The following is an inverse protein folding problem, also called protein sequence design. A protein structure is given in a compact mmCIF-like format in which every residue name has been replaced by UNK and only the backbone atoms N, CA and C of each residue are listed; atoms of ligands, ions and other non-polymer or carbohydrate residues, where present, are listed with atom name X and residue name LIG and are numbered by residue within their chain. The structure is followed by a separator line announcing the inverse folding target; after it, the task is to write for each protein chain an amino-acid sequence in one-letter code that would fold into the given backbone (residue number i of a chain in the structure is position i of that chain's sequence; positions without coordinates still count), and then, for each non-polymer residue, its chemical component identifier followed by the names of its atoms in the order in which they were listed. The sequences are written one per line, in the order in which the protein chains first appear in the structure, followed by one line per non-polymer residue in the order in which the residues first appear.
data_IF_247984391015
#
_entry.id   IF_247984391015
#
_cell.length_a   1.000
_cell.length_b   1.000
_cell.length_c   1.000
_cell.angle_alpha   90.00
_cell.angle_beta   90.00
_cell.angle_gamma   90.00
#
_symmetry.space_group_name_H-M   'P 1'
#
loop_
_entity.id
_entity.type
_entity.pdbx_description
1 polymer ?
#
# COMPACT_ATOMS: atom_id res chain seq x y z
N UNK A 1 70.12 -45.55 -8.88
CA UNK A 1 68.57 -45.62 -9.52
C UNK A 1 68.32 -44.82 -8.16
N UNK A 2 67.62 -43.42 -8.51
CA UNK A 2 67.19 -42.75 -9.75
C UNK A 2 65.68 -43.50 -9.29
N UNK A 3 64.55 -42.55 -8.50
CA UNK A 3 63.41 -42.58 -9.10
C UNK A 3 62.38 -41.19 -7.76
N UNK A 4 62.36 -40.10 -8.12
CA UNK A 4 61.67 -38.66 -7.30
C UNK A 4 60.47 -39.25 -6.95
N UNK A 5 59.82 -38.05 -5.71
CA UNK A 5 58.71 -38.49 -5.18
C UNK A 5 58.50 -37.68 -6.63
N UNK A 6 57.03 -37.73 -6.85
CA UNK A 6 55.63 -37.38 -7.66
C UNK A 6 55.14 -36.20 -6.87
N UNK A 7 55.54 -35.40 -7.17
CA UNK A 7 54.20 -34.10 -7.09
C UNK A 7 53.19 -33.99 -7.75
N UNK A 8 51.87 -34.27 -7.14
CA UNK A 8 50.72 -33.94 -7.36
C UNK A 8 49.92 -32.71 -6.96
N UNK A 9 50.41 -31.44 -7.79
CA UNK A 9 49.55 -30.64 -7.84
C UNK A 9 48.33 -30.68 -8.28
N UNK A 10 47.13 -30.52 -7.00
CA UNK A 10 45.55 -30.11 -7.77
C UNK A 10 45.46 -28.73 -7.31
N UNK A 11 45.65 -27.76 -8.20
CA UNK A 11 45.16 -26.36 -8.67
C UNK A 11 43.58 -26.79 -8.71
N UNK A 12 43.02 -26.35 -7.62
CA UNK A 12 41.89 -25.66 -7.81
C UNK A 12 40.91 -24.62 -6.43
N UNK A 13 41.90 -23.86 -6.64
CA UNK A 13 41.04 -22.45 -6.42
C UNK A 13 40.06 -21.98 -7.47
N UNK A 14 38.61 -22.15 -6.53
CA UNK A 14 37.95 -21.35 -6.78
C UNK A 14 37.60 -20.21 -5.40
N UNK A 15 38.15 -19.37 -5.76
CA UNK A 15 37.92 -18.29 -5.00
C UNK A 15 36.69 -17.53 -5.63
N UNK A 16 35.50 -17.93 -4.73
CA UNK A 16 33.87 -17.36 -4.58
C UNK A 16 34.41 -15.59 -4.71
N UNK A 17 34.17 -15.31 -6.45
CA UNK A 17 34.69 -14.02 -6.56
C UNK A 17 33.15 -13.17 -6.08
N UNK A 18 33.77 -12.57 -5.01
CA UNK A 18 32.33 -12.06 -4.08
C UNK A 18 31.51 -10.83 -5.18
N UNK A 19 30.47 -11.49 -5.70
CA UNK A 19 29.88 -10.66 -6.52
C UNK A 19 30.02 -9.17 -5.68
N UNK A 20 29.83 -8.19 -6.12
CA UNK A 20 29.41 -6.89 -5.28
C UNK A 20 27.76 -7.42 -5.39
N UNK A 21 27.04 -7.48 -4.85
CA UNK A 21 25.61 -7.75 -5.19
C UNK A 21 25.52 -6.09 -5.12
N UNK A 22 24.87 -5.96 -6.22
CA UNK A 22 24.79 -4.56 -7.14
C UNK A 22 24.21 -3.67 -6.15
N UNK A 23 24.90 -2.06 -5.59
CA UNK A 23 24.84 -1.50 -4.88
C UNK A 23 23.46 -0.73 -5.81
N UNK A 24 22.35 -1.14 -5.88
CA UNK A 24 21.55 -0.01 -6.94
C UNK A 24 21.44 1.12 -6.36
N UNK A 25 22.46 2.26 -6.59
CA UNK A 25 22.58 3.36 -6.17
C UNK A 25 20.94 3.98 -7.30
N UNK A 26 20.34 3.90 -6.29
CA UNK A 26 19.10 4.69 -7.37
C UNK A 26 19.17 6.27 -6.86
N UNK A 27 19.83 6.60 -7.71
CA UNK A 27 19.60 8.10 -7.83
C UNK A 27 18.25 8.39 -8.68
N UNK A 28 16.99 8.37 -8.20
CA UNK A 28 16.00 8.67 -8.66
C UNK A 28 15.27 9.97 -7.75
N UNK A 29 16.04 11.08 -8.55
CA UNK A 29 16.11 12.39 -8.15
C UNK A 29 14.17 12.93 -9.26
N UNK A 30 13.37 11.90 -9.43
CA UNK A 30 12.07 11.78 -9.93
C UNK A 30 11.08 12.10 -8.62
N UNK A 31 11.13 13.08 -8.45
CA UNK A 31 10.21 13.43 -7.44
C UNK A 31 8.86 12.79 -7.05
N UNK A 32 8.90 11.90 -8.42
CA UNK A 32 7.26 11.04 -8.33
C UNK A 32 7.78 9.36 -8.15
N UNK A 33 7.71 8.66 -7.42
CA UNK A 33 8.12 7.29 -6.88
C UNK A 33 6.58 6.71 -7.60
N UNK A 34 7.40 5.91 -8.96
CA UNK A 34 6.04 5.25 -9.80
C UNK A 34 5.19 4.17 -9.07
N UNK A 35 6.07 3.09 -8.40
CA UNK A 35 5.83 2.07 -7.79
C UNK A 35 6.35 1.49 -6.44
N UNK A 36 5.27 2.14 -5.34
CA UNK A 36 5.94 2.05 -3.85
C UNK A 36 5.85 0.13 -2.94
N UNK A 37 6.39 -0.08 -2.79
CA UNK A 37 6.20 -1.96 -2.22
C UNK A 37 6.85 -1.98 -0.49
N UNK A 38 6.13 -1.29 0.29
CA UNK A 38 6.63 -1.52 1.35
C UNK A 38 6.43 -2.64 2.47
N UNK A 39 6.91 -3.24 3.90
CA UNK A 39 6.41 -3.44 4.93
C UNK A 39 6.71 -2.79 5.91
N UNK A 40 5.40 -3.06 6.88
CA UNK A 40 5.33 -2.01 8.30
C UNK A 40 4.27 -1.09 8.03
N UNK A 41 4.80 0.23 8.70
CA UNK A 41 4.04 1.51 8.52
C UNK A 41 4.55 2.43 7.50
N UNK A 42 3.61 2.90 6.81
CA UNK A 42 3.71 3.81 5.82
C UNK A 42 3.29 4.85 5.73
N UNK A 43 3.54 6.41 5.46
CA UNK A 43 3.00 8.08 5.09
C UNK A 43 3.54 8.70 4.35
N UNK A 44 2.44 8.35 3.23
CA UNK A 44 2.32 9.71 2.59
C UNK A 44 2.37 11.02 2.77
N UNK A 45 3.51 11.67 3.07
CA UNK A 45 3.98 12.79 3.33
C UNK A 45 3.22 14.38 2.98
N UNK A 46 2.61 15.17 3.74
CA UNK A 46 1.91 16.13 2.38
C UNK A 46 3.35 16.78 1.90
N UNK A 47 2.87 17.00 0.32
CA UNK A 47 4.02 17.40 -0.70
C UNK A 47 4.45 16.77 -1.14
N UNK A 48 4.39 15.30 -0.94
CA UNK A 48 4.73 14.27 -1.38
C UNK A 48 3.58 13.51 -3.09
N UNK A 49 4.40 12.95 -3.52
CA UNK A 49 3.60 12.23 -4.74
C UNK A 49 3.80 11.02 -4.89
N UNK A 50 3.45 9.91 -5.18
CA UNK A 50 3.26 8.62 -5.49
C UNK A 50 2.40 8.51 -6.97
N UNK A 51 3.66 9.08 -8.47
CA UNK A 51 2.65 8.25 -9.16
C UNK A 51 2.43 6.87 -10.09
N UNK A 52 1.74 6.25 -9.01
CA UNK A 52 1.48 5.17 -9.46
C UNK A 52 1.30 3.98 -8.19
N UNK A 53 1.62 2.60 -8.18
CA UNK A 53 0.63 1.72 -7.48
C UNK A 53 1.54 2.02 -6.11
N UNK A 54 0.73 2.13 -4.73
CA UNK A 54 1.42 1.60 -3.28
C UNK A 54 0.74 0.87 -3.02
N UNK A 55 2.19 -0.26 -2.97
CA UNK A 55 1.39 -1.35 -1.64
C UNK A 55 1.74 -1.28 -0.60
N UNK A 56 1.74 -1.69 0.73
CA UNK A 56 1.95 -2.00 2.23
C UNK A 56 1.54 -3.11 2.58
N UNK A 57 2.45 -4.31 3.39
CA UNK A 57 1.88 -5.18 3.89
C UNK A 57 2.66 -5.41 5.59
N UNK A 58 1.34 -5.58 6.40
CA UNK A 58 1.82 -6.03 7.60
C UNK A 58 2.16 -4.34 8.52
N UNK A 59 1.67 -3.25 7.87
CA UNK A 59 1.43 -2.12 8.34
C UNK A 59 -0.03 -1.01 7.97
N UNK A 60 0.13 0.35 9.40
CA UNK A 60 -0.58 1.31 8.66
C UNK A 60 -0.29 2.17 7.21
N UNK A 61 -1.30 2.61 6.33
CA UNK A 61 -0.66 3.61 5.26
C UNK A 61 -1.19 4.36 5.89
N UNK A 62 -0.84 5.80 5.75
CA UNK A 62 -1.32 7.34 6.60
C UNK A 62 -1.09 8.41 5.32
N UNK A 63 -2.38 8.81 4.17
CA UNK A 63 -1.67 9.68 2.82
C UNK A 63 -2.35 10.89 3.67
N UNK A 64 -1.40 12.01 3.49
CA UNK A 64 -1.26 13.14 3.46
C UNK A 64 -0.52 13.67 2.49
N UNK A 65 -0.06 13.32 1.54
CA UNK A 65 0.10 13.58 0.06
C UNK A 65 -0.86 13.05 -0.55
N UNK A 66 -0.35 12.99 -2.04
CA UNK A 66 -1.02 12.31 -3.08
C UNK A 66 -0.52 11.13 -3.82
N UNK A 67 -1.23 10.24 -4.35
CA UNK A 67 -1.28 9.13 -4.74
C UNK A 67 -2.09 8.64 -5.54
N UNK A 68 -1.57 9.06 -7.32
CA UNK A 68 -2.28 8.63 -8.55
C UNK A 68 -1.79 7.03 -8.64
N UNK A 69 -2.41 6.22 -8.59
CA UNK A 69 -2.90 4.63 -8.98
C UNK A 69 -3.78 4.23 -7.71
N UNK A 70 -2.91 2.99 -7.59
CA UNK A 70 -3.73 2.02 -6.63
C UNK A 70 -2.89 1.97 -5.37
N UNK A 71 -3.64 2.35 -4.30
CA UNK A 71 -3.66 2.12 -2.84
C UNK A 71 -3.59 0.66 -2.19
N UNK A 72 -3.19 0.08 -1.93
CA UNK A 72 -3.12 -1.57 -1.34
C UNK A 72 -2.60 -1.92 0.36
N UNK A 73 -3.56 -2.08 1.10
CA UNK A 73 -2.71 -2.40 1.91
C UNK A 73 -3.19 -4.03 2.07
N UNK A 74 -2.36 -4.65 2.59
CA UNK A 74 -2.41 -6.41 3.15
C UNK A 74 -2.22 -6.71 4.21
N UNK A 75 -2.73 -7.57 5.08
CA UNK A 75 -2.46 -7.85 6.04
C UNK A 75 -2.70 -7.21 7.39
N UNK A 76 -2.21 -7.17 8.62
CA UNK A 76 -2.47 -6.52 9.35
C UNK A 76 -2.17 -4.84 9.06
N UNK A 77 -3.30 -4.04 9.54
CA UNK A 77 -3.05 -2.69 9.61
C UNK A 77 -4.62 -1.98 8.85
N UNK A 78 -4.17 -0.68 8.75
CA UNK A 78 -4.95 0.08 8.01
C UNK A 78 -5.03 1.25 7.40
N UNK A 79 -5.77 1.53 6.37
CA UNK A 79 -5.66 2.91 5.41
C UNK A 79 -6.33 3.87 6.26
N UNK A 80 -5.98 5.26 6.10
CA UNK A 80 -6.16 6.26 6.45
C UNK A 80 -5.73 7.01 5.08
N UNK A 81 -6.90 7.72 4.43
CA UNK A 81 -6.83 8.91 3.56
C UNK A 81 -7.30 10.21 4.27
N UNK A 82 -5.85 10.53 5.01
CA UNK A 82 -5.79 11.93 5.87
C UNK A 82 -7.19 13.65 5.30
N UNK A 83 -7.25 14.63 5.70
CA UNK A 83 -7.81 15.51 5.17
C UNK A 83 -7.37 16.25 3.71
N UNK A 84 -6.00 16.55 4.48
CA UNK A 84 -5.00 16.50 3.24
C UNK A 84 -4.89 15.86 2.45
N UNK A 85 -5.17 14.35 2.03
CA UNK A 85 -4.35 13.52 1.43
C UNK A 85 -5.58 13.28 0.11
N UNK A 86 -4.97 13.24 -1.11
CA UNK A 86 -5.86 12.52 -1.74
C UNK A 86 -5.15 11.42 -2.51
N UNK A 87 -6.19 10.26 -3.28
CA UNK A 87 -6.06 9.46 -4.38
C UNK A 87 -6.65 9.45 -5.18
N UNK A 88 -5.82 9.55 -6.35
CA UNK A 88 -6.49 9.45 -7.97
C UNK A 88 -6.30 7.92 -8.17
N UNK A 89 -7.46 7.22 -7.94
CA UNK A 89 -7.22 5.67 -8.38
C UNK A 89 -8.65 4.73 -7.62
N UNK A 90 -7.83 4.40 -7.05
CA UNK A 90 -8.72 2.82 -5.89
C UNK A 90 -7.75 2.45 -5.00
N UNK A 91 -8.37 2.81 -3.64
CA UNK A 91 -7.87 2.23 -2.23
C UNK A 91 -8.43 0.53 -1.95
N UNK A 92 -7.85 -0.19 -1.82
CA UNK A 92 -8.12 -1.64 -1.71
C UNK A 92 -7.31 -2.10 -0.42
N UNK A 93 -8.46 -2.22 0.79
CA UNK A 93 -7.71 -3.13 1.97
C UNK A 93 -8.21 -4.45 2.10
N UNK A 94 -6.66 -5.21 1.91
CA UNK A 94 -7.43 -6.86 2.16
C UNK A 94 -6.71 -7.43 3.96
N UNK A 95 -6.96 -6.71 4.37
CA UNK A 95 -6.16 -7.12 6.08
C UNK A 95 -7.54 -7.19 6.88
N UNK A 96 -7.16 -6.35 8.23
CA UNK A 96 -8.08 -6.66 9.17
C UNK A 96 -8.15 -5.27 9.74
N UNK A 97 -7.74 -4.62 9.64
CA UNK A 97 -8.09 -2.90 10.05
C UNK A 97 -8.94 -2.63 8.54
N UNK A 98 -8.83 -1.07 9.21
CA UNK A 98 -9.87 -0.57 8.75
C UNK A 98 -9.52 0.71 7.60
N UNK A 99 -10.60 0.83 6.97
CA UNK A 99 -10.18 1.94 5.85
C UNK A 99 -11.14 2.97 6.26
N UNK A 100 -10.45 4.29 6.64
CA UNK A 100 -10.65 5.63 7.33
C UNK A 100 -10.53 7.17 6.14
N UNK A 101 -11.63 7.56 5.33
CA UNK A 101 -11.18 8.10 4.42
C UNK A 101 -11.77 9.56 5.32
N UNK A 102 -11.20 10.55 5.35
CA UNK A 102 -11.70 12.18 5.89
C UNK A 102 -11.23 13.08 4.67
N UNK A 103 -10.36 12.75 3.30
CA UNK A 103 -9.88 13.76 2.19
C UNK A 103 -10.45 12.68 0.91
N UNK A 104 -9.91 13.37 -0.07
CA UNK A 104 -10.49 12.86 -1.55
C UNK A 104 -10.21 11.85 -1.60
N UNK A 105 -10.95 10.90 -2.52
CA UNK A 105 -10.53 9.86 -3.37
C UNK A 105 -11.28 9.80 -5.03
N UNK A 106 -10.24 10.01 -5.92
CA UNK A 106 -11.10 10.37 -7.06
C UNK A 106 -11.16 8.38 -7.46
N UNK A 107 -12.64 7.96 -7.64
CA UNK A 107 -12.54 6.44 -7.60
C UNK A 107 -13.20 5.32 -6.93
N UNK A 108 -12.46 4.66 -6.61
CA UNK A 108 -13.32 3.28 -5.74
C UNK A 108 -12.66 2.86 -4.22
N UNK A 109 -13.28 2.60 -3.26
CA UNK A 109 -13.06 2.36 -1.78
C UNK A 109 -13.61 0.97 -1.94
N UNK A 110 -12.51 0.14 -1.90
CA UNK A 110 -13.07 -1.21 -1.17
C UNK A 110 -12.14 -1.71 0.01
N UNK A 111 -13.09 -2.33 0.36
CA UNK A 111 -12.37 -3.21 2.08
C UNK A 111 -13.25 -4.58 1.95
N UNK A 112 -12.57 -5.82 1.77
CA UNK A 112 -12.74 -7.14 1.55
C UNK A 112 -13.07 -7.87 3.14
N UNK A 113 -12.55 -7.88 3.52
CA UNK A 113 -11.89 -8.51 4.90
C UNK A 113 -12.93 -8.07 6.54
N UNK A 114 -11.90 -8.31 7.38
CA UNK A 114 -12.81 -8.09 8.88
C UNK A 114 -12.88 -6.32 9.62
N UNK A 115 -12.38 -5.49 8.52
CA UNK A 115 -12.17 -4.05 8.78
C UNK A 115 -12.97 -2.97 8.35
N UNK A 116 -13.43 -1.77 9.11
CA UNK A 116 -14.57 -1.23 8.70
C UNK A 116 -13.94 -0.19 8.11
N UNK A 117 -15.18 0.10 7.14
CA UNK A 117 -14.78 1.25 6.03
C UNK A 117 -15.78 2.56 6.91
N UNK A 118 -15.10 3.41 6.46
CA UNK A 118 -15.16 4.51 7.67
C UNK A 118 -15.27 5.81 6.68
N UNK A 119 -16.52 6.73 6.45
CA UNK A 119 -16.51 7.97 5.40
C UNK A 119 -16.65 9.27 6.17
N UNK A 120 -15.58 10.05 6.44
CA UNK A 120 -15.33 10.99 7.40
C UNK A 120 -17.14 12.13 6.54
N UNK A 121 -17.06 13.26 7.71
CA UNK A 121 -18.15 14.27 6.81
C UNK A 121 -17.12 15.49 5.88
N UNK A 122 -16.17 15.24 5.91
CA UNK A 122 -14.99 15.87 5.01
C UNK A 122 -14.45 15.09 3.96
N UNK A 123 -14.80 14.19 3.51
CA UNK A 123 -14.46 13.20 2.91
C UNK A 123 -15.63 14.02 1.35
N UNK A 124 -14.59 13.42 0.41
CA UNK A 124 -14.76 13.75 -1.34
C UNK A 124 -14.73 12.33 -1.56
N UNK A 125 -15.62 11.17 -1.96
CA UNK A 125 -15.22 10.74 -3.24
C UNK A 125 -15.78 10.29 -3.94
N UNK A 126 -15.45 10.49 -5.45
CA UNK A 126 -15.98 10.64 -6.81
C UNK A 126 -15.71 9.11 -7.22
N UNK A 127 -16.90 8.55 -6.55
CA UNK A 127 -16.85 6.98 -6.92
C UNK A 127 -17.32 6.22 -6.34
N UNK A 128 -17.34 4.64 -6.10
CA UNK A 128 -18.29 3.78 -5.14
C UNK A 128 -17.26 3.25 -3.37
N UNK A 129 -18.47 3.01 -3.10
CA UNK A 129 -17.85 2.90 -1.68
C UNK A 129 -18.27 0.86 -1.06
N UNK A 130 -17.70 0.48 -0.89
CA UNK A 130 -17.75 -1.37 -0.71
C UNK A 130 -17.19 -1.26 0.72
N UNK A 131 -17.60 -2.02 1.23
CA UNK A 131 -17.46 -3.35 2.78
C UNK A 131 -17.62 -4.21 2.25
N UNK A 132 -17.21 -5.47 1.87
CA UNK A 132 -17.18 -6.73 1.74
C UNK A 132 -17.39 -8.05 2.63
N UNK A 133 -16.51 -7.89 3.92
CA UNK A 133 -16.72 -8.61 4.70
C UNK A 133 -17.45 -8.24 6.08
N UNK A 134 -16.73 -8.56 7.25
CA UNK A 134 -17.62 -8.38 8.21
C UNK A 134 -17.28 -7.14 9.32
N UNK A 135 -16.89 -6.00 8.70
CA UNK A 135 -16.84 -4.62 9.20
C UNK A 135 -17.86 -4.02 8.93
N UNK A 136 -18.87 -3.17 9.61
CA UNK A 136 -19.42 -1.77 9.30
C UNK A 136 -19.28 -1.05 8.30
N UNK A 137 -19.74 -0.68 6.87
CA UNK A 137 -19.39 0.46 6.75
C UNK A 137 -20.15 1.61 7.32
N UNK A 138 -19.59 2.64 7.77
CA UNK A 138 -19.94 4.31 8.08
C UNK A 138 -19.86 5.26 7.41
N UNK A 139 -21.28 5.69 7.33
CA UNK A 139 -20.99 7.44 6.35
C UNK A 139 -21.42 8.31 7.13
N UNK A 140 -20.52 9.06 7.40
CA UNK A 140 -21.22 10.72 8.14
C UNK A 140 -21.84 11.41 7.06
N UNK A 141 -22.87 12.19 7.52
CA UNK A 141 -23.86 13.39 7.01
C UNK A 141 -22.76 14.48 7.35
N UNK A 142 -22.81 14.92 5.88
CA UNK A 142 -21.24 15.84 5.06
C UNK A 142 -20.54 15.37 4.18
N UNK A 143 -20.23 13.77 4.13
CA UNK A 143 -19.72 12.90 3.36
C UNK A 143 -20.56 13.31 1.84
N UNK A 144 -19.58 13.54 0.68
CA UNK A 144 -20.00 13.52 -0.42
C UNK A 144 -19.19 12.47 -1.33
N UNK A 145 -20.51 11.54 -2.04
CA UNK A 145 -20.37 10.11 -2.88
C UNK A 145 -20.76 10.07 -3.55
N UNK A 146 -20.40 10.31 -5.15
CA UNK A 146 -21.04 10.48 -6.35
C UNK A 146 -21.63 8.81 -6.60
N UNK A 147 -20.60 7.75 -5.89
CA UNK A 147 -21.17 6.39 -6.65
C UNK A 147 -21.73 5.78 -5.51
N UNK A 148 -21.99 4.30 -5.71
CA UNK A 148 -22.74 3.62 -5.15
C UNK A 148 -22.41 3.13 -3.77
N UNK A 149 -22.83 3.29 -2.61
CA UNK A 149 -22.40 2.83 -1.48
C UNK A 149 -22.97 1.36 -0.91
N UNK A 150 -22.24 0.31 -1.02
CA UNK A 150 -22.67 -1.07 -0.74
C UNK A 150 -22.29 -1.21 0.56
N UNK A 151 -22.98 -1.80 1.68
CA UNK A 151 -22.56 -3.19 2.28
C UNK A 151 -22.74 -4.53 1.95
N UNK A 152 -21.68 -5.39 1.49
CA UNK A 152 -21.98 -6.86 1.21
C UNK A 152 -22.10 -7.72 1.95
N UNK A 153 -21.09 -6.91 3.05
CA UNK A 153 -20.66 -8.33 4.14
C UNK A 153 -21.95 -8.73 4.88
N UNK A 154 -21.06 -9.38 6.19
CA UNK A 154 -21.97 -9.60 7.43
C UNK A 154 -22.38 -8.45 8.30
N UNK A 155 -21.65 -7.39 7.96
CA UNK A 155 -21.96 -5.94 8.39
C UNK A 155 -23.03 -5.45 8.16
N UNK A 156 -23.08 -3.99 8.82
CA UNK A 156 -24.40 -3.31 8.61
C UNK A 156 -23.85 -1.87 7.76
N UNK A 157 -24.44 -1.18 7.00
CA UNK A 157 -24.84 0.41 6.39
C UNK A 157 -25.42 1.05 7.46
N UNK A 158 -24.16 1.96 7.82
CA UNK A 158 -24.72 2.76 8.84
C UNK A 158 -24.61 4.34 8.48
N UNK A 159 -25.63 5.10 8.34
CA UNK A 159 -25.61 6.16 8.63
C UNK A 159 -25.51 7.24 9.58
N UNK A 160 -24.58 7.98 9.93
CA UNK A 160 -24.22 8.71 11.08
C UNK A 160 -24.62 10.23 10.87
#
# INVERSE_FOLDING_TARGET
MKTKPLALALVGGVLLAGLPAAVATADDDDDRRKNVTRTGNYTVKKGREINGNLTVRNGNVIIRGEVDGTVRQIGRGSVTVARSGSVDGRIIERGSGDVNVKGDVDGNVVETNAGHVRIARTADVDGSVKERGTGNLAVWRGADIDGAVSEGGSGRKLRR
#
